data_IF_978002924541
#
_entry.id   IF_978002924541
#
_cell.length_a   1.000
_cell.length_b   1.000
_cell.length_c   1.000
_cell.angle_alpha   90.00
_cell.angle_beta   90.00
_cell.angle_gamma   90.00
#
_symmetry.space_group_name_H-M   'P 1'
#
loop_
_entity.id
_entity.type
_entity.pdbx_description
1 polymer ?
#
# COMPACT_ATOMS: atom_id res chain seq x y z
N UNK A 1 -12.59 -21.73 -13.44
CA UNK A 1 -11.82 -20.36 -13.69
C UNK A 1 -10.99 -20.57 -12.62
N UNK A 2 -9.50 -20.41 -12.90
CA UNK A 2 -9.06 -20.87 -11.46
C UNK A 2 -8.12 -19.13 -11.65
N UNK A 3 -8.32 -18.38 -10.58
CA UNK A 3 -7.35 -17.05 -10.47
C UNK A 3 -6.36 -16.95 -9.72
N UNK A 4 -4.54 -16.85 -9.75
CA UNK A 4 -3.47 -16.55 -9.08
C UNK A 4 -3.62 -14.85 -9.00
N UNK A 5 -3.54 -14.94 -7.57
CA UNK A 5 -3.25 -13.50 -6.71
C UNK A 5 -1.93 -13.09 -7.55
N UNK A 6 -1.74 -11.75 -7.33
CA UNK A 6 -0.49 -11.44 -7.97
C UNK A 6 -0.20 -9.92 -7.08
N UNK A 7 0.82 -9.67 -6.26
CA UNK A 7 1.07 -8.17 -5.99
C UNK A 7 2.27 -7.33 -6.83
N UNK A 8 1.30 -6.42 -7.55
CA UNK A 8 2.60 -6.01 -8.58
C UNK A 8 1.62 -4.47 -8.18
N UNK A 9 2.16 -3.71 -8.29
CA UNK A 9 2.40 -1.71 -8.25
C UNK A 9 3.17 -1.51 -10.08
N UNK A 10 2.61 0.19 -9.73
CA UNK A 10 3.54 0.58 -10.96
C UNK A 10 4.75 0.31 -10.94
N UNK A 11 5.80 0.53 -9.65
CA UNK A 11 6.92 -0.02 -9.12
C UNK A 11 8.05 -1.53 -9.74
N UNK A 12 6.72 -2.40 -9.74
CA UNK A 12 7.29 -3.36 -9.71
C UNK A 12 6.37 -4.77 -9.73
N UNK A 13 6.77 -6.14 -9.60
CA UNK A 13 6.05 -7.32 -9.20
C UNK A 13 6.88 -7.78 -8.14
N UNK A 14 6.22 -7.96 -7.28
CA UNK A 14 6.76 -8.12 -5.71
C UNK A 14 6.67 -9.71 -5.41
N UNK A 15 4.93 -10.26 -5.77
CA UNK A 15 4.97 -11.84 -5.39
C UNK A 15 3.68 -12.50 -6.21
N UNK A 16 3.60 -13.41 -5.94
CA UNK A 16 3.02 -14.26 -6.56
C UNK A 16 2.24 -15.64 -5.78
N UNK A 17 0.88 -15.93 -5.95
CA UNK A 17 0.29 -17.01 -5.02
C UNK A 17 0.58 -17.99 -6.30
N UNK A 18 1.66 -18.89 -5.47
CA UNK A 18 2.15 -20.33 -6.17
C UNK A 18 1.74 -21.53 -6.07
N UNK A 19 0.68 -21.27 -4.90
CA UNK A 19 0.11 -22.21 -4.22
C UNK A 19 -1.71 -22.53 -4.29
N UNK A 20 -2.28 -22.69 -4.84
CA UNK A 20 -3.96 -22.72 -4.44
C UNK A 20 -4.29 -22.73 -3.11
N UNK A 21 -4.14 -23.65 -2.40
CA UNK A 21 -4.29 -23.92 -1.20
C UNK A 21 -3.92 -22.64 -0.33
N UNK A 22 -3.28 -21.99 -0.55
CA UNK A 22 -2.16 -20.61 0.49
C UNK A 22 -3.21 -19.66 0.00
N UNK A 23 -3.54 -18.88 1.14
CA UNK A 23 -3.93 -17.24 1.15
C UNK A 23 -2.85 -16.60 1.23
N UNK A 24 -1.33 -17.08 0.77
CA UNK A 24 -0.36 -15.81 0.64
C UNK A 24 0.55 -16.56 -0.46
N UNK A 25 1.22 -15.38 -0.92
CA UNK A 25 2.15 -15.30 -1.80
C UNK A 25 3.48 -15.17 -1.64
N UNK A 26 4.61 -15.86 -2.96
CA UNK A 26 6.04 -15.74 -2.79
C UNK A 26 6.66 -14.84 -3.03
N UNK A 27 7.42 -14.29 -2.10
CA UNK A 27 8.19 -13.19 -2.68
C UNK A 27 9.31 -13.37 -3.53
N UNK A 28 8.78 -12.77 -4.61
CA UNK A 28 9.88 -12.65 -5.74
C UNK A 28 11.20 -11.89 -5.41
N UNK A 29 12.04 -13.04 -5.39
CA UNK A 29 13.83 -12.13 -5.08
C UNK A 29 14.93 -12.28 -6.22
N UNK A 30 14.46 -12.35 -7.39
CA UNK A 30 14.74 -12.48 -8.36
C UNK A 30 14.46 -11.60 -9.75
N UNK A 31 13.65 -10.46 -9.50
CA UNK A 31 13.06 -9.93 -10.68
C UNK A 31 13.93 -8.43 -10.36
N UNK A 32 15.46 -8.51 -9.86
CA UNK A 32 16.13 -7.24 -9.86
C UNK A 32 15.46 -5.94 -8.73
N UNK A 33 14.82 -6.88 -7.72
CA UNK A 33 14.25 -5.73 -6.45
C UNK A 33 15.25 -6.01 -5.36
N UNK A 34 15.43 -5.26 -4.44
CA UNK A 34 16.13 -5.56 -3.43
C UNK A 34 14.99 -4.63 -2.23
N UNK A 35 14.98 -5.51 -1.19
CA UNK A 35 14.05 -5.10 -0.63
C UNK A 35 14.09 -4.98 0.84
N UNK A 36 13.93 -3.90 1.75
CA UNK A 36 13.90 -3.83 2.64
C UNK A 36 12.50 -3.44 3.61
N UNK A 37 12.45 -3.60 5.01
CA UNK A 37 10.95 -3.55 5.49
C UNK A 37 11.60 -2.71 6.61
N UNK A 38 10.10 -1.84 6.80
CA UNK A 38 9.94 -0.59 8.27
C UNK A 38 8.91 -1.62 9.23
N UNK A 39 8.89 -2.07 10.53
CA UNK A 39 8.33 -1.74 11.44
C UNK A 39 8.25 -0.61 12.45
N UNK A 40 7.77 0.32 12.62
CA UNK A 40 7.99 1.56 13.28
C UNK A 40 9.38 2.35 12.76
N UNK A 41 10.27 2.50 13.52
CA UNK A 41 11.10 3.73 13.27
C UNK A 41 12.64 2.71 12.52
N UNK A 42 12.51 1.05 12.62
CA UNK A 42 13.13 0.16 12.71
C UNK A 42 12.95 -0.12 11.14
N UNK A 43 13.97 -0.03 10.44
CA UNK A 43 14.47 -0.58 9.06
C UNK A 43 15.22 -1.94 8.63
N UNK A 44 15.00 -3.05 8.90
CA UNK A 44 15.54 -4.52 8.57
C UNK A 44 15.81 -4.87 7.40
N UNK A 45 16.51 -5.47 6.93
CA UNK A 45 16.86 -6.69 5.56
C UNK A 45 15.72 -7.87 5.68
N UNK A 46 16.09 -8.20 4.58
CA UNK A 46 15.05 -9.29 3.97
C UNK A 46 15.05 -10.55 5.34
N UNK A 47 16.44 -11.27 5.68
CA UNK A 47 16.67 -11.73 6.70
C UNK A 47 16.58 -11.15 8.37
N UNK A 48 16.58 -9.96 8.59
CA UNK A 48 15.66 -9.43 9.71
C UNK A 48 14.41 -9.83 9.99
N UNK A 49 13.30 -10.01 8.82
CA UNK A 49 11.84 -10.00 9.19
C UNK A 49 11.42 -11.29 9.83
N UNK A 50 10.20 -11.40 10.40
CA UNK A 50 9.85 -12.38 11.59
C UNK A 50 8.41 -12.59 10.90
N UNK A 51 8.05 -13.58 10.95
CA UNK A 51 6.54 -14.42 10.76
C UNK A 51 5.71 -13.84 11.58
N UNK A 52 4.31 -13.32 10.62
CA UNK A 52 3.30 -12.79 11.82
C UNK A 52 3.73 -11.67 11.88
N UNK A 53 4.61 -10.71 12.23
CA UNK A 53 4.87 -9.52 12.08
C UNK A 53 4.67 -8.37 10.90
N UNK A 54 3.93 -7.52 10.55
CA UNK A 54 3.61 -6.39 9.48
C UNK A 54 4.34 -5.28 9.64
N UNK A 55 4.98 -5.29 7.93
CA UNK A 55 6.09 -4.15 8.09
C UNK A 55 5.69 -3.49 6.75
N UNK A 56 5.91 -2.02 6.66
CA UNK A 56 5.96 -1.39 5.40
C UNK A 56 7.08 -2.17 4.09
N UNK A 57 7.11 -1.93 3.12
CA UNK A 57 7.73 -2.54 1.94
C UNK A 57 8.62 -0.97 1.35
N UNK A 58 10.00 -1.63 1.30
CA UNK A 58 10.46 -0.35 1.05
C UNK A 58 11.35 -1.31 -0.86
N UNK A 59 11.41 -0.48 -1.16
CA UNK A 59 12.18 -1.27 -2.85
C UNK A 59 13.42 -0.44 -3.07
N UNK A 60 14.20 -1.24 -3.20
CA UNK A 60 15.28 -0.46 -4.68
C UNK A 60 15.28 -1.11 -5.86
N UNK A 61 15.56 -0.63 -6.69
CA UNK A 61 15.08 -1.22 -8.15
C UNK A 61 16.04 -0.72 -9.21
N UNK A 62 16.58 -1.82 -10.32
CA UNK A 62 16.90 -1.40 -11.28
C UNK A 62 16.55 -0.72 -12.38
N UNK A 63 14.94 -0.04 -11.94
CA UNK A 63 14.46 0.88 -12.62
C UNK A 63 14.87 2.21 -12.48
N UNK A 64 15.56 2.51 -11.27
CA UNK A 64 15.80 3.66 -10.94
C UNK A 64 15.12 4.05 -9.61
N UNK A 65 14.63 3.16 -8.95
CA UNK A 65 14.12 3.61 -7.45
C UNK A 65 15.10 3.00 -6.18
N UNK A 66 15.32 3.85 -5.58
CA UNK A 66 15.95 4.38 -4.62
C UNK A 66 15.63 4.11 -3.23
N UNK A 67 15.53 3.42 -2.08
CA UNK A 67 15.18 2.91 -0.96
C UNK A 67 13.50 3.41 -0.70
N UNK A 68 12.37 3.03 -2.20
CA UNK A 68 11.52 3.86 -2.08
C UNK A 68 10.53 2.57 -1.36
N UNK A 69 9.56 4.03 -0.23
CA UNK A 69 8.27 3.20 0.02
C UNK A 69 7.54 3.22 -0.84
N UNK A 70 6.53 1.80 -0.97
CA UNK A 70 5.59 1.68 -2.06
C UNK A 70 4.42 2.30 -1.06
N UNK A 71 4.22 2.14 0.26
CA UNK A 71 3.11 2.75 0.62
C UNK A 71 2.00 1.79 1.11
N UNK A 72 2.57 0.27 1.15
CA UNK A 72 1.85 -0.97 1.12
C UNK A 72 2.11 -1.01 2.46
N UNK A 73 1.98 -2.27 2.97
CA UNK A 73 2.31 -3.63 4.12
C UNK A 73 1.99 -4.37 3.99
N UNK A 74 3.21 -5.47 4.29
CA UNK A 74 2.87 -6.75 4.17
C UNK A 74 2.65 -7.61 5.83
N UNK A 75 2.26 -8.66 5.71
CA UNK A 75 2.78 -9.69 6.85
C UNK A 75 3.27 -10.55 6.19
N UNK A 76 4.76 -11.04 6.95
CA UNK A 76 5.21 -12.63 6.62
C UNK A 76 4.86 -14.05 7.15
N UNK A 77 4.47 -14.55 6.43
CA UNK A 77 3.60 -15.47 6.73
C UNK A 77 4.33 -17.24 6.54
N UNK A 78 5.58 -16.84 6.43
CA UNK A 78 7.11 -18.03 5.73
C UNK A 78 8.32 -17.19 5.34
N UNK A 79 10.08 -17.56 6.22
CA UNK A 79 10.72 -16.73 5.74
C UNK A 79 11.59 -18.12 5.54
N UNK A 80 10.86 -19.26 4.55
CA UNK A 80 11.62 -19.99 4.16
C UNK A 80 11.04 -20.94 3.30
N UNK A 81 10.41 -20.88 2.10
CA UNK A 81 11.19 -19.76 1.64
C UNK A 81 10.47 -18.34 2.34
N UNK A 82 10.43 -16.87 1.60
CA UNK A 82 9.58 -16.43 1.76
C UNK A 82 8.68 -15.79 1.23
N UNK A 83 7.26 -15.76 1.80
CA UNK A 83 6.12 -15.61 1.83
C UNK A 83 5.55 -14.25 2.23
N UNK A 84 4.71 -13.49 1.64
CA UNK A 84 3.83 -12.52 2.05
C UNK A 84 2.20 -12.32 1.83
N UNK A 85 1.74 -11.86 2.76
CA UNK A 85 -0.05 -11.60 2.61
C UNK A 85 0.27 -9.86 2.62
N UNK A 86 -0.73 -10.10 1.89
CA UNK A 86 -1.18 -8.24 1.61
C UNK A 86 -1.78 -7.82 2.91
N UNK A 87 -1.49 -6.89 3.77
CA UNK A 87 -1.70 -6.05 4.99
C UNK A 87 -2.41 -4.96 5.02
N UNK A 88 -2.63 -3.97 4.23
CA UNK A 88 -3.30 -2.69 4.14
C UNK A 88 -2.06 -1.62 3.51
N UNK A 89 -2.10 -0.83 3.54
CA UNK A 89 -1.70 0.55 3.29
C UNK A 89 -1.03 1.23 4.57
N UNK A 90 0.31 1.88 4.46
CA UNK A 90 0.30 2.61 5.29
C UNK A 90 -0.42 3.97 5.69
N UNK A 91 -0.64 4.48 4.34
CA UNK A 91 -1.60 5.56 4.11
C UNK A 91 -2.08 4.86 3.06
N UNK A 92 -3.80 5.96 2.89
CA UNK A 92 -4.46 5.88 2.12
C UNK A 92 -4.46 6.87 1.51
N UNK A 93 -4.29 7.43 0.07
CA UNK A 93 -4.36 9.12 -0.33
C UNK A 93 -5.04 8.92 -1.96
N UNK A 94 -5.42 10.23 -2.09
CA UNK A 94 -6.17 10.17 -3.39
C UNK A 94 -4.61 11.30 -3.89
N UNK A 95 -4.27 10.67 -5.33
CA UNK A 95 -3.10 11.61 -5.95
C UNK A 95 -3.74 12.33 -7.02
N UNK A 96 -4.02 13.79 -7.35
CA UNK A 96 -4.95 14.69 -7.95
C UNK A 96 -3.68 15.48 -8.39
N UNK A 97 -2.61 15.69 -9.33
CA UNK A 97 -1.77 16.41 -9.84
C UNK A 97 -1.23 16.60 -9.13
N UNK A 98 -0.28 15.72 -8.56
CA UNK A 98 1.00 15.50 -7.34
C UNK A 98 0.48 15.95 -6.34
N UNK A 99 -0.39 16.60 -5.91
CA UNK A 99 -1.10 16.86 -4.34
C UNK A 99 -1.74 16.18 -3.85
N UNK A 100 -1.03 14.92 -3.14
CA UNK A 100 -1.75 14.21 -1.75
C UNK A 100 -2.44 14.48 -1.24
N UNK A 101 -3.97 14.18 -1.47
CA UNK A 101 -4.94 14.30 -0.30
C UNK A 101 -5.04 12.93 0.59
N UNK A 102 -4.48 13.33 1.95
CA UNK A 102 -4.34 12.50 2.94
C UNK A 102 -6.17 11.95 3.10
N UNK A 103 -6.13 10.55 3.32
CA UNK A 103 -7.68 10.31 3.62
C UNK A 103 -7.95 11.06 5.08
N UNK A 104 -7.00 10.87 5.90
CA UNK A 104 -7.18 12.16 7.50
C UNK A 104 -7.45 13.23 7.52
N UNK A 105 -7.27 14.16 6.15
CA UNK A 105 -7.15 15.18 5.86
C UNK A 105 -9.00 15.29 5.70
N UNK A 106 -9.57 14.11 4.52
CA UNK A 106 -11.19 14.54 3.98
C UNK A 106 -11.74 13.94 5.29
N UNK A 107 -11.67 13.10 6.40
CA UNK A 107 -12.03 12.85 7.47
C UNK A 107 -12.36 13.76 8.63
N UNK A 108 -10.90 14.60 8.66
CA UNK A 108 -10.96 15.66 9.60
C UNK A 108 -12.14 16.79 9.04
N UNK A 109 -11.83 17.42 7.97
CA UNK A 109 -12.47 18.25 6.95
C UNK A 109 -14.24 17.31 7.32
N UNK A 110 -14.71 16.55 6.83
CA UNK A 110 -15.73 15.82 6.83
C UNK A 110 -16.20 15.76 8.34
N UNK A 111 -15.86 15.21 9.69
CA UNK A 111 -15.92 15.72 10.87
C UNK A 111 -16.00 17.29 11.40
N UNK A 112 -15.16 17.77 10.97
CA UNK A 112 -15.76 19.32 11.06
C UNK A 112 -17.12 20.11 10.39
N UNK A 113 -17.57 19.56 9.45
CA UNK A 113 -18.76 20.05 8.74
C UNK A 113 -20.05 19.26 9.42
N UNK A 114 -19.57 18.27 9.91
CA UNK A 114 -20.57 17.35 10.46
C UNK A 114 -21.02 18.44 11.52
N UNK A 115 -20.06 18.50 12.93
CA UNK A 115 -20.07 19.19 13.72
C UNK A 115 -20.32 20.37 13.59
N UNK A 116 -20.52 21.62 12.53
CA UNK A 116 -21.20 22.40 12.35
C UNK A 116 -22.78 22.46 11.28
N UNK A 117 -22.96 21.27 10.99
CA UNK A 117 -24.26 21.15 10.50
C UNK A 117 -24.99 20.65 10.81
N UNK A 118 -24.46 19.50 12.47
CA UNK A 118 -25.38 18.61 12.92
C UNK A 118 -25.81 17.21 11.74
N UNK A 119 -24.85 17.73 11.15
CA UNK A 119 -25.45 16.09 9.74
C UNK A 119 -24.11 15.10 9.97
N UNK A 120 -25.28 13.77 9.84
CA UNK A 120 -24.94 12.20 10.32
C UNK A 120 -24.53 11.81 9.27
N UNK A 121 -23.10 11.37 8.52
CA UNK A 121 -22.44 10.76 7.73
C UNK A 121 -22.40 9.21 7.79
N UNK A 122 -22.71 8.29 7.32
CA UNK A 122 -22.66 6.68 7.54
C UNK A 122 -21.29 6.52 6.92
N UNK A 123 -21.68 6.99 5.75
CA UNK A 123 -20.85 6.27 4.77
C UNK A 123 -20.24 7.43 3.50
N UNK A 124 -19.23 7.84 3.09
CA UNK A 124 -19.21 8.66 1.65
C UNK A 124 -17.70 8.45 0.81
N UNK A 125 -17.67 8.77 -0.13
CA UNK A 125 -16.76 8.48 -1.21
C UNK A 125 -16.06 9.92 -1.73
N UNK A 126 -15.28 9.76 -1.92
CA UNK A 126 -14.25 10.95 -2.44
C UNK A 126 -13.48 10.82 -4.35
N UNK A 127 -13.71 11.29 -4.42
CA UNK A 127 -13.57 11.14 -5.89
C UNK A 127 -12.80 12.52 -6.51
N UNK A 128 -11.77 12.71 -7.25
CA UNK A 128 -11.47 14.21 -8.06
C UNK A 128 -12.28 14.85 -8.89
N UNK A 129 -12.63 15.91 -8.70
CA UNK A 129 -13.46 16.71 -9.63
C UNK A 129 -12.17 17.29 -10.91
N UNK A 130 -12.17 17.06 -12.01
CA UNK A 130 -11.54 18.01 -12.81
C UNK A 130 -12.23 19.33 -13.40
N UNK A 131 -11.24 20.15 -13.04
CA UNK A 131 -12.59 21.60 -13.87
C UNK A 131 -12.67 21.67 -15.31
N UNK A 132 -13.91 21.48 -15.25
CA UNK A 132 -14.41 21.83 -16.71
C UNK A 132 -14.43 23.38 -16.87
N UNK A 133 -14.81 23.49 -18.20
CA UNK A 133 -14.83 25.19 -18.63
C UNK A 133 -16.28 25.91 -17.53
N UNK A 134 -16.45 25.03 -16.75
CA UNK A 134 -17.80 26.14 -15.92
C UNK A 134 -17.45 25.47 -14.57
N UNK A 135 -16.98 25.26 -13.69
CA UNK A 135 -16.15 25.05 -12.80
C UNK A 135 -15.28 26.30 -11.99
N UNK A 136 -15.65 26.70 -10.70
CA UNK A 136 -14.73 27.56 -10.51
C UNK A 136 -13.92 27.11 -8.94
N UNK A 137 -12.89 26.61 -9.47
CA UNK A 137 -11.95 25.65 -8.13
C UNK A 137 -11.91 26.99 -7.20
#
# INVERSE_FOLDING_TARGET
MTYLETYNASEGFFALADDLTRDDMLLMLDYGTYYEFRSGEQIVPLEGVRVGEVYAMIVTSINGLWRYEIGDTVEFTSTNPYRIRFAGRTRQFINVFGEELIVDNAERALAAACEQTGAVVEEYSVAPCFMGLNTRG
#
